data_IF_658297062465
#
_entry.id   IF_658297062465
#
_cell.length_a   1.000
_cell.length_b   1.000
_cell.length_c   1.000
_cell.angle_alpha   90.00
_cell.angle_beta   90.00
_cell.angle_gamma   90.00
#
_symmetry.space_group_name_H-M   'P 1'
#
loop_
_entity.id
_entity.type
_entity.pdbx_description
1 polymer ?
#
# COMPACT_ATOMS: atom_id res chain seq x y z
N UNK A 1 12.15 -50.82 36.20
CA UNK A 1 11.00 -50.00 36.69
C UNK A 1 10.84 -48.53 36.59
N UNK A 2 9.29 -48.21 36.29
CA UNK A 2 9.02 -47.04 35.79
C UNK A 2 8.75 -46.23 35.03
N UNK A 3 8.61 -46.72 33.66
CA UNK A 3 7.09 -46.48 33.01
C UNK A 3 6.98 -44.44 33.30
N UNK A 4 6.85 -43.81 32.04
CA UNK A 4 5.71 -43.09 32.29
C UNK A 4 6.08 -42.36 30.46
N UNK A 5 5.27 -42.71 29.73
CA UNK A 5 4.63 -42.74 28.07
C UNK A 5 3.86 -41.32 28.36
N UNK A 6 4.49 -40.43 27.81
CA UNK A 6 3.85 -39.02 26.75
C UNK A 6 3.32 -39.21 25.82
N UNK A 7 1.69 -39.02 25.39
CA UNK A 7 1.30 -39.44 24.61
C UNK A 7 1.71 -38.08 23.13
N UNK A 8 1.72 -38.70 21.80
CA UNK A 8 2.05 -37.94 20.81
C UNK A 8 0.62 -36.65 20.64
N UNK A 9 0.66 -35.72 20.19
CA UNK A 9 -0.21 -35.20 19.67
C UNK A 9 0.29 -34.74 18.37
N UNK A 10 -1.09 -35.02 17.25
CA UNK A 10 -0.46 -35.56 15.37
C UNK A 10 -0.24 -33.11 15.51
N UNK A 11 -0.04 -33.16 14.14
CA UNK A 11 0.89 -31.62 14.05
C UNK A 11 -0.07 -30.58 13.75
N UNK A 12 0.22 -29.76 13.71
CA UNK A 12 0.19 -28.47 13.61
C UNK A 12 -0.11 -28.36 12.12
N UNK A 13 -1.08 -28.23 11.38
CA UNK A 13 -1.11 -27.91 10.02
C UNK A 13 -1.27 -26.35 9.81
N UNK A 14 -0.67 -25.48 10.08
CA UNK A 14 -0.87 -24.19 10.26
C UNK A 14 -2.27 -23.27 9.05
N UNK A 15 -3.00 -23.46 9.84
CA UNK A 15 -4.78 -22.23 9.12
C UNK A 15 -4.80 -20.90 9.25
N UNK A 16 -4.27 -20.31 8.78
CA UNK A 16 -4.30 -18.83 8.73
C UNK A 16 -5.61 -18.70 8.82
N UNK A 17 -5.75 -18.13 10.22
CA UNK A 17 -7.05 -17.65 10.50
C UNK A 17 -8.05 -16.17 9.87
N UNK A 18 -8.70 -16.36 9.73
CA UNK A 18 -9.52 -15.22 8.64
C UNK A 18 -9.83 -14.19 9.01
N UNK A 19 -9.90 -12.77 8.80
CA UNK A 19 -9.97 -11.10 9.22
C UNK A 19 -10.96 -11.32 10.50
N UNK A 20 -12.54 -12.24 9.84
CA UNK A 20 -13.43 -12.34 11.05
C UNK A 20 -13.10 -12.92 12.25
N UNK A 21 -12.17 -14.50 12.37
CA UNK A 21 -11.18 -14.53 13.28
C UNK A 21 -10.78 -14.27 14.02
N UNK A 22 -9.66 -12.67 13.53
CA UNK A 22 -8.90 -11.62 14.17
C UNK A 22 -9.51 -10.80 14.39
N UNK A 23 -10.66 -10.39 13.93
CA UNK A 23 -11.75 -9.65 14.59
C UNK A 23 -11.73 -9.78 16.23
N UNK A 24 -12.59 -11.15 15.96
CA UNK A 24 -13.12 -11.93 17.10
C UNK A 24 -12.05 -12.20 18.11
N UNK A 25 -10.59 -12.50 18.11
CA UNK A 25 -9.42 -12.83 18.63
C UNK A 25 -9.31 -11.42 19.72
N UNK A 26 -9.52 -9.77 18.50
CA UNK A 26 -9.05 -9.07 19.25
C UNK A 26 -10.36 -8.48 20.28
N UNK A 27 -11.63 -8.93 19.89
CA UNK A 27 -12.63 -8.34 20.51
C UNK A 27 -12.78 -9.21 21.86
N UNK A 28 -12.75 -10.35 21.99
CA UNK A 28 -11.97 -11.29 23.12
C UNK A 28 -11.25 -10.75 24.25
N UNK A 29 -9.65 -10.36 23.49
CA UNK A 29 -8.94 -10.07 24.49
C UNK A 29 -9.19 -8.51 24.92
N UNK A 30 -10.18 -7.99 24.71
CA UNK A 30 -10.19 -6.57 24.97
C UNK A 30 -11.09 -6.78 25.80
N UNK A 31 -12.08 -7.28 26.13
CA UNK A 31 -13.21 -7.55 27.00
C UNK A 31 -12.72 -8.61 28.02
N UNK A 32 -11.53 -9.48 27.90
CA UNK A 32 -11.15 -10.35 29.27
C UNK A 32 -10.45 -9.14 29.83
N UNK A 33 -9.39 -8.00 29.14
CA UNK A 33 -8.74 -6.96 29.89
C UNK A 33 -9.65 -6.38 30.56
N UNK A 34 -10.94 -5.97 30.23
CA UNK A 34 -11.92 -5.24 30.47
C UNK A 34 -12.50 -6.14 32.37
N UNK A 35 -12.67 -7.54 32.28
CA UNK A 35 -12.66 -8.01 33.26
C UNK A 35 -11.41 -7.91 34.65
N UNK A 36 -10.72 -8.27 33.76
CA UNK A 36 -9.24 -8.18 34.71
C UNK A 36 -9.10 -6.97 35.28
N UNK A 37 -9.87 -5.67 34.94
CA UNK A 37 -9.50 -4.57 35.91
C UNK A 37 -10.67 -4.50 36.36
N UNK A 38 -12.14 -5.20 36.36
CA UNK A 38 -13.16 -5.10 36.50
C UNK A 38 -13.80 -6.00 36.60
N UNK A 39 -14.18 -6.84 37.86
CA UNK A 39 -14.72 -8.01 37.80
C UNK A 39 -16.22 -8.15 37.32
N UNK A 40 -16.98 -7.19 37.90
CA UNK A 40 -18.24 -6.22 37.84
C UNK A 40 -18.78 -5.92 36.84
N UNK A 41 -17.61 -5.83 35.48
CA UNK A 41 -18.26 -4.87 34.82
C UNK A 41 -19.40 -5.09 33.83
N UNK A 42 -20.25 -4.68 33.25
CA UNK A 42 -21.13 -4.68 32.78
C UNK A 42 -20.51 -4.66 30.90
N UNK A 43 -20.23 -6.03 30.53
CA UNK A 43 -19.77 -6.55 29.18
C UNK A 43 -20.04 -5.67 28.33
N UNK A 44 -21.89 -5.89 28.33
CA UNK A 44 -22.49 -4.73 26.86
C UNK A 44 -21.88 -3.36 26.89
N UNK A 45 -21.47 -2.60 28.10
CA UNK A 45 -20.93 -1.06 27.72
C UNK A 45 -19.56 -1.36 27.24
N UNK A 46 -18.63 -2.51 27.09
CA UNK A 46 -17.63 -2.22 26.53
C UNK A 46 -17.50 -3.24 25.47
N UNK A 47 -18.33 -3.78 24.91
CA UNK A 47 -18.77 -4.44 23.86
C UNK A 47 -18.88 -3.73 22.59
N UNK A 48 -18.22 -3.64 21.34
CA UNK A 48 -18.21 -3.07 20.43
C UNK A 48 -19.78 -2.43 19.47
N UNK A 49 -20.42 -1.42 19.86
CA UNK A 49 -21.77 -1.16 19.12
C UNK A 49 -22.55 -1.52 17.89
N UNK A 50 -21.00 -2.06 17.05
CA UNK A 50 -21.06 -2.18 15.58
C UNK A 50 -20.70 -3.77 15.29
N UNK A 51 -20.32 -3.92 16.60
CA UNK A 51 -19.56 -5.43 16.66
C UNK A 51 -19.91 -6.30 15.45
N UNK A 52 -21.65 -6.53 14.98
CA UNK A 52 -22.26 -7.72 14.23
C UNK A 52 -21.79 -7.00 13.00
N UNK A 53 -22.05 -5.99 12.72
CA UNK A 53 -21.69 -5.34 11.57
C UNK A 53 -20.72 -5.55 10.45
N UNK A 54 -19.65 -5.35 11.29
CA UNK A 54 -18.68 -5.37 11.17
C UNK A 54 -17.99 -7.23 11.40
N UNK A 55 -18.37 -7.61 12.11
CA UNK A 55 -18.15 -9.25 11.95
C UNK A 55 -18.82 -9.61 10.48
N UNK A 56 -19.78 -9.09 10.12
CA UNK A 56 -20.90 -9.86 8.95
C UNK A 56 -20.05 -9.14 7.80
N UNK A 57 -19.24 -8.16 7.86
CA UNK A 57 -18.92 -7.33 6.49
C UNK A 57 -17.30 -7.93 6.46
N UNK A 58 -16.95 -8.60 7.49
CA UNK A 58 -15.43 -9.64 7.59
C UNK A 58 -15.98 -10.75 6.92
N UNK A 59 -16.80 -11.40 7.40
CA UNK A 59 -17.65 -12.60 7.04
C UNK A 59 -17.37 -13.20 5.83
N UNK A 60 -17.94 -11.83 4.79
CA UNK A 60 -18.27 -12.24 3.47
C UNK A 60 -16.56 -12.26 2.78
N UNK A 61 -16.78 -13.77 2.01
CA UNK A 61 -15.49 -14.11 1.50
C UNK A 61 -15.36 -12.71 0.53
N UNK A 62 -14.43 -12.31 0.40
CA UNK A 62 -13.66 -11.97 -1.13
C UNK A 62 -14.17 -12.92 -2.21
N UNK A 63 -15.00 -12.72 -3.23
CA UNK A 63 -14.91 -13.77 -4.44
C UNK A 63 -13.54 -13.65 -4.68
N UNK A 64 -13.50 -15.61 -4.40
CA UNK A 64 -11.76 -15.50 -5.27
C UNK A 64 -12.44 -15.20 -6.85
N UNK A 65 -11.51 -14.79 -7.48
CA UNK A 65 -10.83 -14.36 -9.06
C UNK A 65 -11.53 -15.32 -9.87
N UNK A 66 -13.15 -15.47 -9.73
CA UNK A 66 -13.11 -16.89 -10.89
C UNK A 66 -13.65 -15.80 -12.26
N UNK A 67 -12.49 -15.84 -12.95
CA UNK A 67 -12.34 -15.67 -14.27
C UNK A 67 -13.45 -16.19 -14.67
N UNK A 68 -14.68 -16.21 -14.98
CA UNK A 68 -15.77 -16.58 -15.69
C UNK A 68 -15.80 -15.62 -16.90
N UNK A 69 -15.53 -15.88 -18.34
CA UNK A 69 -16.29 -14.68 -19.46
C UNK A 69 -17.41 -14.97 -19.48
N UNK A 70 -17.81 -13.60 -18.73
CA UNK A 70 -19.09 -12.90 -18.75
C UNK A 70 -19.23 -12.29 -19.98
N UNK A 71 -19.76 -12.61 -20.98
CA UNK A 71 -20.62 -12.36 -22.05
C UNK A 71 -21.30 -10.94 -21.56
N UNK A 72 -21.29 -9.63 -22.48
CA UNK A 72 -22.26 -8.48 -22.24
C UNK A 72 -23.44 -8.56 -21.13
N UNK A 73 -23.43 -8.17 -19.84
CA UNK A 73 -24.79 -7.99 -19.26
C UNK A 73 -24.48 -6.75 -18.68
N UNK A 74 -25.28 -5.75 -19.02
CA UNK A 74 -25.41 -4.16 -18.28
C UNK A 74 -26.06 -4.34 -17.00
N UNK A 75 -25.21 -4.38 -16.24
CA UNK A 75 -25.33 -4.03 -14.37
C UNK A 75 -25.20 -2.52 -14.39
N UNK A 76 -26.98 -2.36 -14.00
CA UNK A 76 -27.40 -1.11 -13.54
C UNK A 76 -26.98 -1.89 -12.10
N UNK A 77 -26.58 -1.22 -11.28
CA UNK A 77 -26.30 -1.18 -10.12
C UNK A 77 -26.29 -0.10 -8.93
N UNK A 78 -27.73 -0.17 -8.22
CA UNK A 78 -27.89 1.49 -8.01
C UNK A 78 -26.48 1.87 -7.08
N UNK A 79 -26.52 3.02 -7.02
CA UNK A 79 -25.14 3.78 -6.54
C UNK A 79 -25.57 3.88 -5.34
N UNK A 80 -24.74 3.19 -4.28
CA UNK A 80 -25.40 3.56 -2.80
C UNK A 80 -24.59 4.76 -2.67
N UNK A 81 -24.88 5.14 -1.18
CA UNK A 81 -24.74 6.70 -0.80
C UNK A 81 -23.28 6.67 -0.47
N UNK A 82 -22.55 5.44 -0.31
CA UNK A 82 -20.98 5.59 -0.48
C UNK A 82 -20.26 5.25 -1.51
N UNK A 83 -20.70 5.09 -2.75
CA UNK A 83 -19.99 5.34 -3.67
C UNK A 83 -19.41 6.83 -3.96
N UNK A 84 -18.22 7.15 -4.75
CA UNK A 84 -17.71 8.22 -4.92
C UNK A 84 -18.41 8.75 -6.24
N UNK A 85 -19.08 7.87 -7.21
CA UNK A 85 -19.52 8.29 -8.44
C UNK A 85 -21.04 9.25 -8.19
N UNK A 86 -21.63 9.23 -7.22
CA UNK A 86 -22.52 9.66 -6.31
C UNK A 86 -22.21 11.17 -6.10
N UNK A 87 -21.59 11.83 -6.62
CA UNK A 87 -20.67 12.94 -6.25
C UNK A 87 -20.40 13.57 -7.79
N UNK A 88 -20.60 12.74 -8.81
CA UNK A 88 -20.68 12.78 -10.78
C UNK A 88 -22.13 13.26 -11.32
N UNK A 89 -21.97 14.35 -11.39
CA UNK A 89 -23.21 15.03 -11.94
C UNK A 89 -22.68 15.66 -12.90
N UNK A 90 -24.25 15.59 -14.19
CA UNK A 90 -23.85 15.86 -15.45
C UNK A 90 -23.57 17.39 -15.88
N UNK A 91 -24.14 18.44 -14.66
CA UNK A 91 -24.26 19.66 -14.62
C UNK A 91 -22.56 20.37 -14.16
N UNK A 92 -21.80 20.02 -13.71
CA UNK A 92 -20.71 20.26 -12.96
C UNK A 92 -19.54 20.90 -13.64
N UNK A 93 -18.97 21.49 -13.47
CA UNK A 93 -17.96 22.18 -14.52
C UNK A 93 -17.02 20.93 -14.46
N UNK A 94 -16.51 20.61 -15.86
CA UNK A 94 -15.24 19.96 -15.84
C UNK A 94 -14.03 20.32 -16.12
N UNK A 95 -12.78 20.45 -15.92
CA UNK A 95 -11.66 20.58 -16.43
C UNK A 95 -10.35 19.83 -16.54
N UNK A 96 -9.78 19.71 -17.72
CA UNK A 96 -8.66 18.74 -18.12
C UNK A 96 -7.78 19.53 -17.30
N UNK A 97 -6.99 18.62 -16.31
CA UNK A 97 -5.86 19.62 -15.29
C UNK A 97 -4.64 18.56 -16.21
N UNK A 98 -4.81 17.70 -16.67
CA UNK A 98 -3.54 16.59 -17.35
C UNK A 98 -4.00 16.77 -18.91
N UNK A 99 -3.31 16.45 -19.98
CA UNK A 99 -4.09 16.64 -21.41
C UNK A 99 -4.11 14.78 -21.42
N UNK A 100 -4.96 14.92 -21.88
CA UNK A 100 -5.95 13.30 -22.29
C UNK A 100 -5.35 12.57 -23.28
N UNK A 101 -4.99 11.36 -23.33
CA UNK A 101 -4.65 10.74 -24.39
C UNK A 101 -5.28 10.93 -25.37
N UNK A 102 -5.31 9.92 -26.68
CA UNK A 102 -6.46 9.62 -27.51
C UNK A 102 -7.52 8.77 -27.38
N UNK A 103 -7.06 7.91 -26.90
CA UNK A 103 -7.80 7.06 -25.72
C UNK A 103 -9.07 6.90 -24.86
N UNK A 104 -8.41 7.82 -24.09
CA UNK A 104 -9.37 8.53 -23.06
C UNK A 104 -10.15 9.72 -24.33
N UNK A 105 -9.90 10.26 -24.93
CA UNK A 105 -10.94 11.52 -25.78
C UNK A 105 -11.60 10.56 -26.43
N UNK A 106 -11.36 9.49 -27.04
CA UNK A 106 -12.15 8.54 -27.79
C UNK A 106 -13.57 7.92 -26.98
N UNK A 107 -13.42 7.86 -25.53
CA UNK A 107 -14.21 7.38 -24.43
C UNK A 107 -14.81 8.79 -24.14
N UNK A 108 -14.82 9.80 -24.81
CA UNK A 108 -15.15 11.00 -24.28
C UNK A 108 -15.78 11.89 -25.28
N UNK A 109 -16.02 11.62 -26.51
CA UNK A 109 -16.07 12.08 -27.68
C UNK A 109 -17.58 12.49 -27.68
N UNK A 110 -18.52 12.84 -26.86
CA UNK A 110 -19.76 13.50 -27.19
C UNK A 110 -19.93 14.61 -26.83
N UNK A 111 -20.98 15.05 -27.32
CA UNK A 111 -20.57 16.82 -27.03
C UNK A 111 -21.18 17.77 -25.75
N UNK A 112 -21.18 17.04 -24.63
CA UNK A 112 -20.95 17.49 -23.59
C UNK A 112 -20.14 16.65 -22.81
N UNK A 113 -19.17 16.99 -22.44
CA UNK A 113 -17.86 16.29 -21.42
C UNK A 113 -18.46 15.79 -20.19
N UNK A 114 -19.05 16.67 -19.62
CA UNK A 114 -19.89 15.89 -18.08
C UNK A 114 -20.85 14.99 -18.49
N UNK A 115 -21.91 15.28 -19.03
CA UNK A 115 -22.31 13.88 -19.33
C UNK A 115 -21.70 12.80 -20.01
N UNK A 116 -21.15 12.64 -20.79
CA UNK A 116 -19.83 11.92 -21.47
C UNK A 116 -19.43 11.03 -20.07
N UNK A 117 -18.62 12.24 -19.61
CA UNK A 117 -17.92 11.61 -17.86
C UNK A 117 -18.64 10.80 -16.83
N UNK A 118 -19.82 10.90 -16.89
CA UNK A 118 -20.91 10.72 -15.55
C UNK A 118 -21.55 9.13 -16.55
N UNK A 119 -21.57 9.30 -17.78
CA UNK A 119 -21.52 8.12 -18.57
C UNK A 119 -20.92 6.63 -18.37
N UNK A 120 -19.55 7.38 -18.77
CA UNK A 120 -18.79 6.70 -18.38
C UNK A 120 -18.65 6.05 -17.32
N UNK A 121 -18.36 6.57 -16.23
CA UNK A 121 -18.40 5.86 -14.94
C UNK A 121 -19.54 5.34 -14.46
N UNK A 122 -20.07 5.25 -14.95
CA UNK A 122 -21.65 4.38 -14.44
C UNK A 122 -21.70 3.14 -15.15
N UNK A 123 -20.48 3.01 -16.40
CA UNK A 123 -20.72 1.34 -16.78
C UNK A 123 -19.07 1.17 -16.41
N UNK A 124 -18.37 1.62 -15.66
CA UNK A 124 -17.27 0.93 -15.24
C UNK A 124 -17.34 0.35 -14.24
N UNK A 125 -16.19 -1.10 -14.17
CA UNK A 125 -16.74 -1.84 -13.19
C UNK A 125 -15.80 -1.50 -12.16
N UNK A 126 -16.00 -1.62 -10.71
CA UNK A 126 -15.58 -1.04 -9.68
C UNK A 126 -14.29 -2.49 -9.07
N UNK A 127 -12.78 -1.69 -9.79
CA UNK A 127 -11.70 -3.10 -9.45
C UNK A 127 -11.69 -3.00 -7.56
N UNK A 128 -11.70 -1.00 -6.92
CA UNK A 128 -11.16 -1.06 -5.96
C UNK A 128 -12.46 -0.18 -5.07
N UNK A 129 -12.36 -0.33 -3.78
CA UNK A 129 -12.90 0.69 -2.66
C UNK A 129 -11.89 0.63 -1.65
N UNK A 130 -11.74 1.87 -1.31
CA UNK A 130 -10.80 2.28 0.09
C UNK A 130 -11.76 1.93 0.99
N UNK A 131 -11.25 2.03 2.24
CA UNK A 131 -12.01 2.06 3.57
C UNK A 131 -13.21 3.20 3.76
N UNK A 132 -12.74 4.19 2.96
CA UNK A 132 -14.19 5.42 2.89
C UNK A 132 -14.28 5.91 1.33
N UNK A 133 -15.24 4.26 0.77
CA UNK A 133 -15.64 4.56 -0.94
C UNK A 133 -15.74 5.93 -1.32
N UNK A 134 -16.49 6.87 -0.48
CA UNK A 134 -16.86 8.34 -1.25
C UNK A 134 -15.68 9.08 -1.15
N UNK A 135 -14.05 8.88 -0.29
CA UNK A 135 -13.33 9.59 -0.85
C UNK A 135 -12.39 9.35 -1.87
N UNK A 136 -12.43 7.65 -2.48
CA UNK A 136 -11.24 7.14 -3.03
C UNK A 136 -12.04 5.66 -3.16
N UNK A 137 -11.69 5.85 -4.82
CA UNK A 137 -12.42 4.43 -5.78
C UNK A 137 -11.37 4.32 -6.92
N UNK A 138 -11.23 2.86 -7.22
CA UNK A 138 -10.62 2.56 -9.03
C UNK A 138 -11.40 2.16 -9.59
N UNK A 139 -11.98 2.33 -10.74
CA UNK A 139 -12.75 1.43 -12.02
C UNK A 139 -12.05 1.04 -13.16
N UNK A 140 -12.44 0.12 -13.53
CA UNK A 140 -11.67 -0.55 -14.66
C UNK A 140 -12.74 -0.16 -16.11
N UNK A 141 -12.54 0.75 -16.73
CA UNK A 141 -13.15 0.97 -18.19
C UNK A 141 -13.00 0.46 -19.14
N UNK A 142 -13.56 0.37 -20.53
CA UNK A 142 -13.66 0.14 -22.01
C UNK A 142 -12.16 -0.22 -22.08
N UNK A 143 -11.71 -1.09 -22.55
CA UNK A 143 -9.70 -1.21 -23.21
C UNK A 143 -9.22 -1.70 -22.01
N UNK A 144 -7.96 -1.13 -21.99
CA UNK A 144 -7.03 -0.90 -21.19
C UNK A 144 -6.84 0.03 -19.64
N UNK A 145 -8.01 0.68 -19.91
CA UNK A 145 -8.18 2.32 -19.19
C UNK A 145 -8.55 2.00 -17.49
N UNK A 146 -8.32 1.92 -16.67
CA UNK A 146 -7.96 2.80 -14.92
C UNK A 146 -8.30 3.84 -15.10
N UNK A 147 -9.59 4.15 -13.72
CA UNK A 147 -9.62 5.53 -13.02
C UNK A 147 -9.69 5.29 -12.19
N UNK A 148 -8.98 6.13 -11.59
CA UNK A 148 -8.81 6.33 -9.66
C UNK A 148 -9.25 7.70 -9.21
N UNK A 149 -10.93 7.84 -9.15
CA UNK A 149 -11.48 8.27 -8.27
C UNK A 149 -11.14 8.67 -7.30
N UNK A 150 -10.83 10.46 -6.61
CA UNK A 150 -10.79 10.91 -5.97
C UNK A 150 -10.86 12.44 -5.03
N UNK A 151 -11.60 12.14 -4.29
CA UNK A 151 -12.49 13.51 -3.88
C UNK A 151 -11.79 14.36 -2.68
N UNK A 152 -11.82 15.72 -3.38
CA UNK A 152 -10.84 16.47 -2.95
C UNK A 152 -9.12 16.29 -2.32
N UNK A 153 -8.73 16.14 -4.06
CA UNK A 153 -7.21 15.56 -4.21
C UNK A 153 -6.84 16.96 -3.78
N UNK A 154 -5.31 16.98 -2.77
CA UNK A 154 -4.66 18.44 -2.42
C UNK A 154 -3.75 18.11 -3.34
N UNK A 155 -3.33 17.14 -4.33
CA UNK A 155 -2.16 17.46 -5.34
C UNK A 155 -2.56 16.02 -6.32
N UNK A 156 -1.62 16.00 -6.92
CA UNK A 156 -1.40 14.71 -8.26
C UNK A 156 -0.47 13.91 -8.12
N UNK A 157 0.48 13.72 -7.31
CA UNK A 157 1.83 13.21 -7.14
C UNK A 157 1.97 11.72 -7.40
N UNK A 158 0.95 11.09 -7.74
CA UNK A 158 0.39 9.63 -8.44
C UNK A 158 1.00 10.09 -9.61
N UNK A 159 -0.36 11.23 -10.42
CA UNK A 159 -0.02 11.20 -11.80
C UNK A 159 1.41 11.83 -12.40
N UNK A 160 1.46 13.08 -11.53
CA UNK A 160 3.27 13.33 -12.02
C UNK A 160 4.29 12.17 -11.72
N UNK A 161 4.41 11.26 -11.11
CA UNK A 161 5.21 10.15 -10.95
C UNK A 161 5.34 9.16 -11.97
N UNK A 162 3.65 9.34 -12.71
CA UNK A 162 3.71 7.96 -13.76
C UNK A 162 4.18 8.60 -14.79
N UNK A 163 4.26 9.76 -15.28
CA UNK A 163 4.59 11.06 -16.08
C UNK A 163 6.28 10.72 -15.96
N UNK A 164 6.96 11.15 -14.82
CA UNK A 164 8.43 11.43 -14.69
C UNK A 164 8.81 9.56 -15.01
N UNK A 165 8.25 8.70 -14.58
CA UNK A 165 8.27 6.95 -14.84
C UNK A 165 8.23 6.94 -16.46
N UNK A 166 7.46 7.48 -17.05
CA UNK A 166 7.13 7.12 -18.38
C UNK A 166 8.65 7.62 -19.28
N UNK A 167 9.28 8.81 -18.60
CA UNK A 167 10.30 9.43 -19.86
C UNK A 167 11.33 8.84 -19.09
N UNK A 168 11.51 8.79 -17.66
CA UNK A 168 12.82 8.32 -17.39
C UNK A 168 13.37 6.95 -17.12
N UNK A 169 12.33 5.99 -16.66
CA UNK A 169 12.06 4.29 -16.37
C UNK A 169 10.93 3.94 -17.16
N UNK A 170 10.97 3.72 -18.54
CA UNK A 170 10.02 3.01 -19.50
C UNK A 170 10.53 1.58 -18.89
N UNK A 171 10.95 1.07 -18.54
CA UNK A 171 11.05 -0.33 -18.44
C UNK A 171 10.60 -0.71 -16.98
N UNK A 172 9.99 0.38 -16.18
CA UNK A 172 9.55 -0.04 -14.70
C UNK A 172 8.26 -0.40 -14.86
N UNK A 173 7.43 -1.53 -14.39
CA UNK A 173 6.14 -1.84 -14.54
C UNK A 173 5.71 -1.42 -13.47
N UNK A 174 5.40 0.19 -14.01
CA UNK A 174 4.28 0.74 -13.33
C UNK A 174 2.55 1.35 -14.42
N UNK A 175 1.66 1.71 -13.80
CA UNK A 175 0.85 2.01 -14.91
C UNK A 175 1.21 3.63 -15.86
N UNK A 176 0.73 3.55 -16.82
CA UNK A 176 0.81 4.38 -17.81
C UNK A 176 -0.04 5.48 -17.58
N UNK A 177 0.35 6.93 -17.31
CA UNK A 177 -0.57 8.20 -17.94
C UNK A 177 -1.23 8.03 -18.67
N UNK A 178 -2.60 8.84 -18.58
CA UNK A 178 -3.96 8.96 -20.19
C UNK A 178 -4.27 10.06 -19.53
N UNK A 179 -3.99 10.35 -19.09
CA UNK A 179 -4.78 12.05 -18.85
C UNK A 179 -5.12 12.15 -17.62
N UNK A 180 -5.92 13.46 -16.65
CA UNK A 180 -6.58 13.83 -15.34
C UNK A 180 -7.20 14.74 -15.63
N UNK A 181 -9.09 14.32 -15.63
CA UNK A 181 -9.89 15.22 -15.10
C UNK A 181 -10.15 15.13 -14.09
N UNK A 182 -11.23 16.82 -13.96
CA UNK A 182 -11.51 17.30 -12.83
C UNK A 182 -12.95 17.55 -12.87
N UNK A 183 -14.11 16.71 -11.75
CA UNK A 183 -15.41 17.44 -12.08
C UNK A 183 -15.79 17.69 -10.94
N UNK A 184 -15.85 19.01 -10.58
CA UNK A 184 -16.00 20.04 -9.32
C UNK A 184 -14.82 19.24 -8.48
N UNK A 185 -15.27 18.26 -6.90
CA UNK A 185 -14.24 18.50 -5.89
C UNK A 185 -13.34 17.18 -6.29
N UNK A 186 -14.01 15.86 -7.70
CA UNK A 186 -13.80 14.98 -7.57
C UNK A 186 -12.50 14.92 -8.60
N UNK A 187 -11.64 14.54 -8.39
CA UNK A 187 -10.05 14.37 -9.71
C UNK A 187 -10.64 13.09 -10.05
N UNK A 188 -10.33 12.55 -11.41
CA UNK A 188 -10.35 11.20 -12.30
C UNK A 188 -9.21 11.39 -12.87
N UNK A 189 -8.01 10.09 -12.43
CA UNK A 189 -6.95 9.92 -13.04
C UNK A 189 -7.01 8.52 -13.96
N UNK A 190 -6.19 8.64 -15.22
CA UNK A 190 -6.94 7.92 -16.29
C UNK A 190 -4.88 7.29 -16.19
N UNK A 191 -5.11 5.99 -16.42
CA UNK A 191 -4.04 5.36 -16.42
C UNK A 191 -4.63 3.92 -17.42
N UNK A 192 -3.27 3.56 -17.87
CA UNK A 192 -3.38 1.88 -17.87
C UNK A 192 -3.56 0.84 -17.39
N UNK A 193 -4.43 -0.39 -17.42
CA UNK A 193 -4.75 -1.19 -16.62
C UNK A 193 -3.57 -2.24 -16.43
N UNK A 194 -3.49 -2.92 -15.49
CA UNK A 194 -2.50 -4.00 -14.77
C UNK A 194 -3.25 -5.09 -14.66
N UNK A 195 -2.58 -6.27 -14.53
CA UNK A 195 -2.86 -7.83 -13.86
C UNK A 195 -3.94 -7.46 -13.16
N UNK A 196 -5.07 -8.19 -13.16
CA UNK A 196 -6.00 -8.69 -11.77
C UNK A 196 -5.57 -8.71 -10.51
N UNK A 197 -4.52 -9.49 -10.87
CA UNK A 197 -3.50 -10.52 -9.60
C UNK A 197 -3.02 -9.50 -9.06
N UNK A 198 -3.43 -9.53 -7.65
CA UNK A 198 -2.24 -8.69 -6.55
C UNK A 198 -1.31 -9.79 -5.99
N UNK A 199 -0.31 -9.52 -5.71
CA UNK A 199 0.56 -10.47 -4.81
C UNK A 199 0.01 -10.68 -3.27
N UNK A 200 -0.75 -9.61 -2.84
CA UNK A 200 -1.40 -10.42 -1.95
C UNK A 200 -2.62 -11.25 -1.70
N UNK A 201 -2.93 -11.68 -2.96
CA UNK A 201 -4.02 -12.74 -3.20
C UNK A 201 -3.38 -13.68 -3.44
N UNK A 202 -2.04 -14.30 -3.68
CA UNK A 202 -1.66 -15.29 -3.27
C UNK A 202 -0.83 -15.63 -3.05
N UNK A 203 0.07 -14.30 -2.18
CA UNK A 203 1.28 -14.16 -1.42
C UNK A 203 1.48 -15.81 -0.60
N UNK A 204 0.49 -15.86 0.25
CA UNK A 204 0.62 -17.03 1.50
C UNK A 204 0.53 -18.69 0.99
N UNK A 205 0.04 -18.87 -0.58
CA UNK A 205 -0.08 -19.90 -1.26
C UNK A 205 0.92 -19.92 -2.31
N UNK A 206 2.62 -19.23 -2.32
CA UNK A 206 3.70 -19.23 -2.63
C UNK A 206 4.58 -19.71 -1.89
N UNK A 207 5.17 -20.75 -2.37
CA UNK A 207 6.42 -21.33 -2.34
C UNK A 207 8.00 -20.49 -1.88
N UNK A 208 8.82 -21.16 -1.26
CA UNK A 208 9.76 -19.90 -1.14
C UNK A 208 10.83 -19.75 -1.72
N UNK A 209 10.96 -21.00 -2.84
CA UNK A 209 11.79 -20.25 -4.68
C UNK A 209 11.01 -19.59 -5.08
N UNK A 210 9.66 -19.85 -5.06
CA UNK A 210 8.33 -18.36 -5.95
C UNK A 210 8.54 -17.28 -5.07
N UNK A 211 8.73 -17.14 -3.91
CA UNK A 211 8.77 -15.55 -2.66
C UNK A 211 10.03 -15.16 -3.19
N UNK A 212 11.16 -15.99 -3.43
CA UNK A 212 12.67 -15.34 -3.69
C UNK A 212 12.84 -15.03 -5.20
N UNK A 213 11.83 -15.71 -5.67
CA UNK A 213 11.89 -14.93 -7.11
C UNK A 213 11.51 -13.74 -7.29
N UNK A 214 10.29 -13.72 -6.71
CA UNK A 214 9.91 -12.07 -6.26
C UNK A 214 10.61 -11.07 -5.82
N UNK A 215 10.91 -11.49 -4.90
CA UNK A 215 12.23 -10.89 -3.66
C UNK A 215 13.43 -10.34 -4.82
N UNK A 216 13.68 -11.53 -5.80
CA UNK A 216 14.64 -10.86 -6.58
C UNK A 216 14.30 -9.94 -7.79
N UNK A 217 13.26 -10.04 -8.22
CA UNK A 217 12.81 -8.87 -8.90
C UNK A 217 12.61 -7.46 -8.52
N UNK A 218 11.44 -7.74 -7.49
CA UNK A 218 11.90 -6.73 -6.84
C UNK A 218 13.26 -5.64 -6.19
N UNK A 219 14.13 -6.75 -5.83
CA UNK A 219 15.69 -6.34 -5.87
C UNK A 219 15.97 -5.33 -7.31
N UNK A 220 15.69 -5.82 -8.54
CA UNK A 220 16.07 -5.47 -9.40
C UNK A 220 15.36 -4.20 -9.90
N UNK A 221 13.81 -4.18 -10.04
CA UNK A 221 13.04 -2.65 -9.91
C UNK A 221 13.79 -1.36 -9.32
N UNK A 222 13.31 -1.96 -7.97
CA UNK A 222 14.33 -0.91 -6.82
C UNK A 222 15.72 -0.32 -7.11
N UNK A 223 16.49 -1.38 -7.55
CA UNK A 223 18.01 -1.05 -7.98
C UNK A 223 17.77 0.28 -9.20
N UNK A 224 17.13 -0.36 -10.27
CA UNK A 224 16.69 0.59 -11.20
C UNK A 224 16.38 1.87 -10.97
N UNK A 225 14.78 1.93 -10.40
CA UNK A 225 14.50 3.20 -9.58
C UNK A 225 15.45 3.78 -8.99
N UNK A 226 16.29 3.35 -8.37
CA UNK A 226 17.44 4.16 -7.07
C UNK A 226 18.49 4.94 -7.99
N UNK A 227 18.21 4.28 -9.40
CA UNK A 227 19.88 4.68 -10.29
C UNK A 227 19.30 5.94 -10.52
N UNK A 228 17.68 6.63 -10.68
CA UNK A 228 17.39 7.62 -10.77
C UNK A 228 18.52 9.03 -10.23
N UNK A 229 19.12 10.18 -10.48
CA UNK A 229 19.57 10.97 -10.13
C UNK A 229 18.36 11.79 -9.59
N UNK A 230 18.89 12.00 -8.25
CA UNK A 230 17.68 13.55 -7.33
C UNK A 230 18.72 14.41 -8.32
N UNK A 231 18.37 15.53 -8.07
CA UNK A 231 18.68 16.98 -8.73
C UNK A 231 18.86 18.08 -7.75
N UNK A 232 20.48 18.23 -8.27
CA UNK A 232 21.27 18.97 -7.67
C UNK A 232 20.15 20.26 -6.79
N UNK A 233 19.91 20.54 -5.29
CA UNK A 233 19.24 21.61 -5.10
C UNK A 233 17.53 21.78 -4.81
N UNK A 234 17.12 20.67 -5.39
CA UNK A 234 15.94 20.14 -5.73
C UNK A 234 15.12 19.89 -4.48
N UNK A 235 14.03 20.40 -3.68
CA UNK A 235 13.53 19.63 -2.09
C UNK A 235 13.24 17.94 -2.82
N UNK A 236 13.21 17.55 -0.80
CA UNK A 236 12.70 15.95 -1.51
C UNK A 236 11.22 15.82 -1.64
N UNK A 237 10.86 14.82 -1.80
CA UNK A 237 9.13 14.61 -2.17
C UNK A 237 9.10 14.02 -3.29
N UNK A 238 7.63 14.60 -3.97
CA UNK A 238 7.20 14.98 -5.07
C UNK A 238 8.17 15.11 -6.10
N UNK A 239 7.67 14.27 -7.35
CA UNK A 239 8.76 15.01 -8.74
C UNK A 239 8.45 16.21 -9.45
N UNK A 240 7.71 16.31 -8.78
CA UNK A 240 6.75 17.67 -9.17
C UNK A 240 6.41 19.05 -8.50
N UNK A 241 7.51 19.34 -7.28
CA UNK A 241 7.40 19.83 -5.94
C UNK A 241 5.94 19.89 -4.77
N UNK A 242 5.66 18.78 -5.18
CA UNK A 242 4.60 18.46 -4.08
C UNK A 242 5.15 17.89 -2.72
N UNK A 243 5.74 17.94 -2.34
CA UNK A 243 6.75 17.68 -1.02
C UNK A 243 6.76 16.53 -0.70
N UNK A 244 7.20 16.48 0.43
CA UNK A 244 7.27 15.39 1.52
C UNK A 244 6.06 15.08 2.10
N UNK A 245 5.63 13.46 1.66
CA UNK A 245 4.72 12.99 2.52
C UNK A 245 4.75 11.33 3.62
N UNK A 246 4.03 11.67 4.70
CA UNK A 246 4.19 10.46 5.48
C UNK A 246 2.99 10.18 6.40
N UNK A 247 2.45 8.68 5.62
CA UNK A 247 1.56 7.72 6.41
C UNK A 247 1.88 7.30 7.60
N UNK A 248 1.41 7.85 8.35
CA UNK A 248 1.85 6.56 9.71
C UNK A 248 0.16 6.64 10.64
N UNK A 249 -0.40 7.67 11.11
CA UNK A 249 -1.90 7.46 11.78
C UNK A 249 -2.38 8.98 10.98
N UNK A 250 -2.33 9.63 10.56
CA UNK A 250 -2.70 10.12 9.56
C UNK A 250 -1.71 11.08 8.61
N UNK A 251 -1.96 11.39 7.43
CA UNK A 251 -1.04 11.75 6.45
C UNK A 251 -0.44 13.32 6.85
N UNK A 252 0.99 13.70 7.17
CA UNK A 252 1.23 14.24 7.19
C UNK A 252 2.17 14.79 5.83
N UNK A 253 2.61 16.24 5.58
CA UNK A 253 2.47 16.90 4.23
C UNK A 253 3.91 17.75 4.94
N UNK A 254 4.81 18.01 4.20
CA UNK A 254 5.36 19.40 4.45
C UNK A 254 5.07 20.59 4.23
N UNK A 255 4.61 21.55 4.34
CA UNK A 255 4.54 23.12 4.41
C UNK A 255 5.74 23.81 3.84
N UNK A 256 6.46 23.49 4.01
CA UNK A 256 7.82 24.40 3.51
C UNK A 256 8.74 23.26 2.82
N UNK A 257 9.52 23.60 1.95
CA UNK A 257 10.85 22.85 0.77
C UNK A 257 11.67 22.06 2.03
N UNK A 258 12.23 20.94 1.86
CA UNK A 258 12.58 19.90 2.46
C UNK A 258 13.88 19.56 1.90
N UNK A 259 15.32 20.04 2.00
CA UNK A 259 16.21 20.17 1.25
C UNK A 259 17.45 19.41 1.74
N UNK A 260 17.12 18.60 2.83
CA UNK A 260 18.17 17.93 3.35
C UNK A 260 17.67 16.74 4.20
N UNK A 261 18.80 15.61 4.13
CA UNK A 261 17.95 14.55 5.31
C UNK A 261 18.12 14.77 6.45
N UNK A 262 18.40 16.21 7.14
CA UNK A 262 18.24 16.13 8.53
C UNK A 262 17.13 17.03 8.95
N UNK A 263 16.22 17.72 7.43
CA UNK A 263 15.36 18.54 7.62
C UNK A 263 14.42 16.93 7.43
N UNK A 264 14.38 15.99 6.75
CA UNK A 264 13.49 15.08 6.49
C UNK A 264 13.08 14.65 7.92
N UNK A 265 14.25 14.50 8.57
CA UNK A 265 14.53 13.84 9.84
C UNK A 265 13.65 14.66 11.15
N UNK A 266 13.59 15.46 10.88
CA UNK A 266 12.52 16.93 11.59
C UNK A 266 11.23 16.67 11.11
N UNK A 267 11.03 16.42 9.72
CA UNK A 267 9.61 16.51 9.55
C UNK A 267 8.79 15.01 9.68
N UNK A 268 9.78 14.11 9.74
CA UNK A 268 9.22 12.75 10.36
C UNK A 268 9.19 13.05 11.65
N UNK A 269 9.57 13.02 12.28
CA UNK A 269 9.73 13.32 13.91
C UNK A 269 9.48 14.98 14.52
N UNK A 270 8.07 15.25 14.34
CA UNK A 270 8.74 16.68 15.13
C UNK A 270 8.63 16.36 16.65
N UNK A 271 8.54 15.60 16.83
CA UNK A 271 8.26 15.23 18.57
C UNK A 271 9.94 14.71 18.85
N UNK A 272 10.73 14.38 17.79
CA UNK A 272 12.03 14.11 18.30
C UNK A 272 13.06 14.92 19.07
N UNK A 273 12.28 16.10 19.48
CA UNK A 273 13.08 16.87 20.11
C UNK A 273 13.56 16.14 21.51
N UNK A 274 12.48 15.35 21.99
CA UNK A 274 13.20 14.45 23.41
C UNK A 274 14.45 13.07 22.28
N UNK A 275 15.76 13.95 23.23
CA UNK A 275 16.47 13.40 22.70
C UNK A 275 16.70 11.83 22.51
N UNK A 276 16.76 11.26 23.35
CA UNK A 276 16.39 9.68 23.75
C UNK A 276 16.15 8.92 22.63
N UNK A 277 14.63 9.11 21.96
CA UNK A 277 14.28 8.91 20.67
C UNK A 277 14.72 9.25 19.25
N UNK A 278 15.63 10.21 19.11
CA UNK A 278 16.23 10.73 18.31
C UNK A 278 17.89 9.91 18.40
N UNK A 279 18.27 9.93 19.46
CA UNK A 279 19.59 9.02 19.81
C UNK A 279 19.02 7.70 19.25
N UNK A 280 18.03 6.33 19.81
CA UNK A 280 17.15 5.28 19.38
C UNK A 280 17.48 5.08 18.15
N UNK A 281 16.96 6.18 17.30
CA UNK A 281 16.80 5.91 15.99
C UNK A 281 18.12 6.46 14.94
N UNK A 282 19.14 7.28 15.42
CA UNK A 282 20.44 7.25 15.70
C UNK A 282 20.97 5.99 15.17
N UNK A 283 21.20 5.23 16.53
CA UNK A 283 21.98 4.32 16.99
C UNK A 283 21.32 3.02 15.84
N UNK A 284 19.49 2.96 15.73
CA UNK A 284 19.47 1.75 14.72
C UNK A 284 19.54 2.62 13.39
N UNK A 285 20.41 3.40 13.19
CA UNK A 285 20.65 3.82 11.96
C UNK A 285 22.11 4.03 11.57
N UNK A 286 23.31 3.46 12.78
CA UNK A 286 24.71 3.26 12.76
C UNK A 286 24.89 1.70 12.54
N UNK A 287 25.37 1.22 11.44
CA UNK A 287 25.93 -0.01 11.52
C UNK A 287 27.52 0.58 12.14
N UNK A 288 28.30 -0.29 12.45
CA UNK A 288 29.87 0.14 13.05
C UNK A 288 30.93 0.85 12.05
N UNK A 289 30.12 1.46 11.16
CA UNK A 289 30.68 2.58 10.59
C UNK A 289 30.64 3.94 11.03
N UNK A 290 32.04 5.07 11.37
CA UNK A 290 31.62 6.01 11.49
C UNK A 290 31.53 7.08 11.23
N UNK A 291 30.54 7.86 11.70
CA UNK A 291 29.34 8.75 11.40
C UNK A 291 29.80 9.83 10.42
N UNK A 292 31.26 10.09 10.19
CA UNK A 292 31.59 10.70 9.11
C UNK A 292 31.67 10.08 7.88
N UNK A 293 31.23 8.91 7.25
CA UNK A 293 31.54 8.46 6.19
C UNK A 293 29.95 7.68 5.88
N UNK A 294 28.69 8.44 6.05
CA UNK A 294 27.57 7.60 5.35
C UNK A 294 26.86 9.38 4.85
N UNK A 295 27.24 9.77 3.73
CA UNK A 295 26.55 10.50 3.32
C UNK A 295 24.75 9.89 2.43
N UNK A 296 23.90 9.96 3.64
CA UNK A 296 23.11 9.24 2.90
C UNK A 296 22.06 9.95 1.50
N UNK A 297 22.48 9.35 0.54
CA UNK A 297 21.96 9.53 -0.24
C UNK A 297 20.21 9.44 -0.53
N UNK A 298 19.69 10.45 -1.34
CA UNK A 298 18.45 10.64 -1.32
C UNK A 298 17.91 9.99 -2.94
N UNK A 299 17.43 8.89 -2.75
CA UNK A 299 17.02 7.91 -3.86
C UNK A 299 15.27 8.37 -4.46
N UNK A 300 15.22 8.12 -5.38
CA UNK A 300 13.81 7.63 -6.16
C UNK A 300 13.00 6.38 -4.89
N UNK A 301 12.08 6.95 -4.61
CA UNK A 301 11.06 5.63 -3.32
C UNK A 301 9.62 5.86 -4.09
N UNK A 302 9.17 4.34 -3.98
CA UNK A 302 7.72 4.20 -4.31
C UNK A 302 6.74 4.65 -2.89
N UNK A 303 7.52 4.79 -1.65
CA UNK A 303 6.62 4.85 -0.50
C UNK A 303 5.61 4.19 0.67
N UNK A 304 5.40 3.05 -0.48
CA UNK A 304 3.85 2.61 -0.05
C UNK A 304 4.00 0.97 -0.65
N UNK A 305 5.49 0.54 -0.92
CA UNK A 305 5.43 -1.02 -1.56
C UNK A 305 5.31 -2.27 -0.67
N UNK A 306 3.67 -2.52 -0.88
CA UNK A 306 3.55 -3.78 -0.01
C UNK A 306 2.69 -4.53 -0.97
N UNK A 307 2.34 -5.72 -0.67
CA UNK A 307 1.78 -6.77 -1.54
C UNK A 307 0.61 -6.53 -2.32
N UNK A 308 -0.70 -5.73 -1.96
CA UNK A 308 -1.10 -5.07 -2.44
C UNK A 308 -1.34 -4.27 -3.57
N UNK A 309 0.17 -3.49 -3.65
CA UNK A 309 0.02 -2.80 -4.39
C UNK A 309 1.31 -3.05 -5.97
N UNK A 310 1.19 -4.61 -5.52
CA UNK A 310 2.49 -5.07 -6.36
C UNK A 310 1.12 -5.99 -7.14
N UNK A 311 1.42 -6.31 -8.57
CA UNK A 311 0.72 -7.23 -9.71
C UNK A 311 1.65 -8.18 -10.13
N UNK A 312 0.98 -9.77 -10.03
CA UNK A 312 1.89 -10.54 -11.17
C UNK A 312 0.96 -11.59 -12.36
N UNK A 313 1.74 -12.07 -12.74
CA UNK A 313 1.17 -13.40 -13.86
C UNK A 313 2.41 -14.49 -13.69
N UNK A 314 1.30 -15.48 -13.70
CA UNK A 314 2.02 -16.86 -13.65
C UNK A 314 3.12 -16.72 -15.13
N UNK A 315 3.97 -17.30 -15.33
CA UNK A 315 4.67 -17.79 -15.86
C UNK A 315 4.78 -18.92 -16.13
N UNK A 316 5.47 -19.67 -17.26
CA UNK A 316 5.50 -20.70 -18.20
C UNK A 316 6.17 -21.96 -16.99
N UNK A 317 7.02 -21.54 -16.16
CA UNK A 317 8.02 -22.38 -15.04
C UNK A 317 7.23 -22.51 -13.86
N UNK A 318 6.23 -22.58 -13.40
CA UNK A 318 5.58 -22.15 -12.33
C UNK A 318 5.84 -21.00 -11.05
N UNK A 319 6.50 -20.34 -12.02
CA UNK A 319 7.02 -19.11 -11.20
C UNK A 319 5.99 -18.05 -11.40
N UNK A 320 6.19 -16.91 -10.85
CA UNK A 320 4.87 -15.78 -10.95
C UNK A 320 6.07 -13.78 -11.64
N UNK A 321 5.77 -13.24 -12.72
CA UNK A 321 6.42 -12.28 -13.01
C UNK A 321 5.67 -10.98 -12.40
N UNK A 322 6.45 -10.08 -11.72
CA UNK A 322 5.91 -8.87 -11.38
C UNK A 322 5.60 -7.82 -13.07
N UNK A 323 4.51 -7.58 -12.94
CA UNK A 323 3.56 -7.00 -13.85
C UNK A 323 3.30 -5.76 -13.56
N UNK A 324 3.65 -5.22 -12.10
CA UNK A 324 2.30 -3.52 -11.94
C UNK A 324 3.31 -3.34 -10.36
N UNK A 325 3.64 -2.49 -9.77
CA UNK A 325 3.77 -1.62 -9.03
C UNK A 325 2.48 -0.09 -8.90
N UNK A 326 1.74 -0.46 -8.25
CA UNK A 326 0.47 0.57 -8.08
C UNK A 326 0.61 1.61 -7.39
N UNK A 327 -0.46 2.64 -6.84
CA UNK A 327 -0.80 3.77 -5.74
C UNK A 327 0.86 4.06 -5.59
N UNK A 328 1.42 5.08 -6.64
CA UNK A 328 2.54 5.66 -6.59
C UNK A 328 1.74 7.48 -5.12
N UNK A 329 1.27 7.47 -4.93
CA UNK A 329 0.46 8.50 -4.09
C UNK A 329 1.85 9.49 -3.89
N UNK A 330 2.46 8.59 -2.97
CA UNK A 330 3.77 8.88 -1.52
C UNK A 330 5.10 8.56 -2.40
N UNK A 331 5.28 8.65 -3.65
CA UNK A 331 6.62 8.35 -4.15
C UNK A 331 7.39 9.82 -4.48
N UNK A 332 8.69 9.72 -4.28
CA UNK A 332 9.54 11.27 -4.30
C UNK A 332 10.87 10.56 -4.03
N UNK A 333 11.65 11.60 -4.23
CA UNK A 333 12.96 11.69 -3.61
C UNK A 333 13.12 11.34 -2.57
N UNK A 334 13.74 10.71 -1.46
CA UNK A 334 14.08 10.55 -0.31
C UNK A 334 15.22 9.85 0.55
N UNK A 335 15.33 10.23 1.51
CA UNK A 335 16.79 8.98 1.79
C UNK A 335 16.35 7.17 1.43
N UNK A 336 17.80 6.76 1.13
CA UNK A 336 17.58 5.48 1.01
C UNK A 336 17.37 4.71 1.68
N UNK A 337 17.40 4.54 3.19
CA UNK A 337 16.24 3.72 4.13
C UNK A 337 14.85 4.70 4.19
N UNK A 338 14.43 4.95 3.87
CA UNK A 338 12.57 5.42 3.75
C UNK A 338 11.69 4.29 2.86
N UNK A 339 12.38 3.65 2.15
CA UNK A 339 11.48 2.86 1.53
C UNK A 339 11.25 1.35 2.20
N UNK A 340 12.11 1.40 3.07
CA UNK A 340 12.34 0.19 3.83
C UNK A 340 11.14 0.50 5.23
N UNK A 341 11.42 1.83 6.16
CA UNK A 341 10.37 2.19 6.71
C UNK A 341 9.08 2.18 6.50
N UNK A 342 8.59 2.51 5.45
CA UNK A 342 7.28 2.47 4.72
C UNK A 342 6.96 0.92 4.61
N UNK A 343 7.42 0.12 3.99
CA UNK A 343 7.36 -1.23 3.80
C UNK A 343 7.49 -1.93 5.19
N UNK A 344 7.43 -1.17 6.17
CA UNK A 344 7.26 -2.14 7.33
C UNK A 344 5.94 -1.72 8.39
N UNK A 345 5.84 -0.44 7.72
CA UNK A 345 3.95 0.29 8.26
C UNK A 345 3.54 -1.15 8.46
N UNK A 346 2.95 -1.88 7.87
CA UNK A 346 1.78 -2.69 8.21
C UNK A 346 2.57 -3.77 8.79
N UNK A 347 3.50 -3.94 9.35
CA UNK A 347 3.95 -5.03 10.32
C UNK A 347 3.46 -4.90 11.92
N UNK A 348 3.30 -6.07 12.43
CA UNK A 348 2.73 -5.94 13.71
C UNK A 348 3.28 -7.13 14.82
N UNK A 349 4.00 -7.04 15.90
CA UNK A 349 4.22 -8.32 16.64
C UNK A 349 3.35 -9.89 16.69
N UNK A 350 1.82 -9.37 16.35
CA UNK A 350 0.91 -10.11 16.49
C UNK A 350 0.64 -10.92 15.16
N UNK A 351 1.50 -10.51 13.65
CA UNK A 351 1.53 -10.73 12.61
C UNK A 351 2.29 -11.75 12.04
N UNK A 352 1.74 -13.13 11.58
CA UNK A 352 2.22 -14.25 10.95
C UNK A 352 2.41 -14.28 9.78
N UNK A 353 2.86 -12.84 9.16
CA UNK A 353 3.07 -12.62 8.12
C UNK A 353 4.63 -12.79 7.34
N UNK A 354 4.73 -14.02 6.54
CA UNK A 354 6.59 -14.51 6.39
C UNK A 354 6.75 -12.90 4.93
N UNK A 355 5.80 -12.28 4.73
CA UNK A 355 6.10 -11.16 3.36
C UNK A 355 7.42 -10.63 4.00
N UNK A 356 7.35 -9.85 5.12
CA UNK A 356 8.60 -9.19 5.76
C UNK A 356 9.83 -9.46 5.49
N UNK A 357 10.10 -11.16 5.61
CA UNK A 357 11.26 -11.67 5.35
C UNK A 357 11.71 -11.68 4.06
N UNK A 358 11.06 -11.12 2.94
CA UNK A 358 11.30 -11.20 1.33
C UNK A 358 11.21 -9.30 1.08
N UNK A 359 10.87 -9.06 2.26
CA UNK A 359 11.37 -7.23 1.65
C UNK A 359 12.85 -7.69 0.76
N UNK A 360 12.64 -6.30 -0.18
CA UNK A 360 13.95 -6.30 -1.18
C UNK A 360 15.03 -5.72 0.04
N UNK A 361 16.37 -6.35 -0.36
CA UNK A 361 17.81 -5.81 0.07
C UNK A 361 18.24 -4.60 -0.07
N UNK A 362 17.70 -4.06 0.92
CA UNK A 362 18.32 -2.42 0.55
C UNK A 362 19.53 -1.63 1.23
N UNK A 363 20.66 -2.72 0.40
CA UNK A 363 22.26 -2.39 0.89
C UNK A 363 22.40 -2.43 2.35
N UNK A 364 23.70 -1.46 2.45
CA UNK A 364 24.29 -1.57 3.73
C UNK A 364 22.97 -1.19 4.42
N UNK A 365 22.24 -0.53 4.69
CA UNK A 365 20.92 0.06 5.44
C UNK A 365 20.29 -1.51 5.91
N UNK A 366 20.03 -2.04 5.02
CA UNK A 366 19.01 -3.42 5.67
C UNK A 366 19.86 -4.13 5.76
N UNK A 367 21.21 -4.03 6.49
CA UNK A 367 21.65 -5.06 7.22
C UNK A 367 21.73 -4.86 8.61
N UNK A 368 21.14 -3.60 9.04
CA UNK A 368 20.75 -3.30 10.33
C UNK A 368 19.63 -3.62 10.76
N UNK A 369 18.39 -3.55 10.00
CA UNK A 369 17.11 -4.09 10.54
C UNK A 369 16.87 -5.49 10.10
N UNK A 370 17.48 -5.92 9.35
CA UNK A 370 17.68 -7.74 8.99
C UNK A 370 18.61 -8.23 10.42
N UNK A 371 19.56 -7.37 10.94
CA UNK A 371 20.30 -8.29 12.56
C UNK A 371 19.33 -7.59 13.21
N UNK A 372 18.54 -6.90 13.68
CA UNK A 372 17.63 -6.03 14.36
C UNK A 372 16.34 -7.17 14.45
N UNK A 373 16.05 -7.83 13.20
CA UNK A 373 15.06 -9.05 13.18
C UNK A 373 16.03 -10.63 13.61
N UNK A 374 17.04 -10.97 13.27
CA UNK A 374 17.76 -12.26 13.70
C UNK A 374 18.13 -11.71 15.15
N UNK A 375 18.24 -10.84 16.42
CA UNK A 375 18.32 -10.43 17.64
C UNK A 375 16.94 -10.41 18.21
N UNK A 376 15.73 -10.03 17.70
CA UNK A 376 14.82 -10.35 18.02
C UNK A 376 14.35 -11.83 18.39
N UNK A 377 14.38 -12.51 17.13
CA UNK A 377 14.46 -14.29 17.15
C UNK A 377 14.71 -14.96 18.13
N UNK A 378 16.28 -14.68 18.23
CA UNK A 378 16.85 -15.13 20.04
C UNK A 378 16.78 -15.12 20.94
N UNK A 379 16.05 -13.91 20.92
CA UNK A 379 15.38 -13.06 22.55
C UNK A 379 13.81 -14.00 22.26
N UNK A 380 13.14 -13.84 21.78
CA UNK A 380 11.76 -14.87 21.84
C UNK A 380 11.67 -16.58 22.01
N UNK A 381 13.30 -17.38 21.37
CA UNK A 381 13.22 -18.34 21.36
C UNK A 381 14.02 -18.61 23.15
N UNK A 382 14.61 -17.88 23.62
CA UNK A 382 15.29 -17.68 24.94
C UNK A 382 14.33 -17.53 26.09
N UNK A 383 13.02 -17.07 25.89
CA UNK A 383 12.08 -16.35 26.77
C UNK A 383 10.98 -17.67 26.72
N UNK A 384 11.23 -18.65 25.95
CA UNK A 384 10.17 -20.06 26.14
C UNK A 384 10.82 -21.45 26.11
N UNK A 385 11.97 -21.46 26.73
CA UNK A 385 13.34 -22.20 27.34
C UNK A 385 13.12 -22.37 28.62
N UNK A 386 12.76 -20.74 29.64
CA UNK A 386 12.62 -20.74 30.63
C UNK A 386 11.49 -20.84 31.28
#
# INVERSE_FOLDING_TARGET
MSKRKRLEEPGDAGSKQSKAARFNIHTLKRLQKAVAADPEIDLTSDFPKDYSKRLSEMRIPLPSPTITPITAATTSGSVTEEDIRMFLMPSEPTAIVFPLADSVRSLLADADMSEALVGLMRRCEILWKSPFPRKKMVFKCDGNIVIKAIKNALDYTEYTTLQYLEVHKPTVPAPRPSGLLRMDDVSLIFMTYTSATTLADIWAGLDISQKKSIQDQLNQILADLRSLSHPTGTPLGGVCGEGCKDVRRHLRRSTEPILTVKDFKDFLFPSLRASIFAEFISRLQQPYVPAQQLEIRCVFTHGDLRPDNITVEPRGDHQFRITGLLDWEYSGFYPEYHELIKSTNGLSPSSDDDWYLFLPKWGLHGVIITQLWEGMRESQIDTRSQ
#
